data_IF_885775027506
#
_entry.id   IF_885775027506
#
_cell.length_a   1.000
_cell.length_b   1.000
_cell.length_c   1.000
_cell.angle_alpha   90.00
_cell.angle_beta   90.00
_cell.angle_gamma   90.00
#
_symmetry.space_group_name_H-M   'P 1'
#
loop_
_entity.id
_entity.type
_entity.pdbx_description
1 polymer ?
#
# COMPACT_ATOMS: atom_id res chain seq x y z
N UNK A 1 -28.10 1.73 -29.52
CA UNK A 1 -27.24 2.18 -28.17
C UNK A 1 -26.77 3.67 -28.30
N UNK A 2 -27.53 4.24 -28.06
CA UNK A 2 -27.43 5.96 -28.75
C UNK A 2 -27.94 6.69 -28.01
N UNK A 3 -27.84 6.49 -26.59
CA UNK A 3 -28.87 7.82 -25.83
C UNK A 3 -27.85 8.62 -25.55
N UNK A 4 -28.39 10.06 -25.73
CA UNK A 4 -27.42 11.58 -25.99
C UNK A 4 -26.88 11.47 -24.02
N UNK A 5 -27.83 11.13 -22.87
CA UNK A 5 -27.45 10.82 -21.65
C UNK A 5 -26.48 9.92 -20.99
N UNK A 6 -26.56 8.70 -22.27
CA UNK A 6 -25.20 7.80 -21.66
C UNK A 6 -24.01 8.49 -22.35
N UNK A 7 -23.88 9.30 -23.12
CA UNK A 7 -22.51 10.00 -23.43
C UNK A 7 -21.94 10.97 -23.17
N UNK A 8 -23.16 12.05 -22.35
CA UNK A 8 -22.91 12.67 -21.25
C UNK A 8 -22.73 12.37 -19.88
N UNK A 9 -23.05 10.92 -19.65
CA UNK A 9 -22.53 10.49 -18.24
C UNK A 9 -21.23 9.69 -18.14
N UNK A 10 -20.80 9.48 -19.34
CA UNK A 10 -19.54 8.84 -19.71
C UNK A 10 -18.51 10.20 -19.65
N UNK A 11 -18.99 11.04 -20.06
CA UNK A 11 -18.42 12.22 -20.26
C UNK A 11 -17.74 12.91 -19.23
N UNK A 12 -18.99 12.69 -17.95
CA UNK A 12 -18.72 13.26 -16.34
C UNK A 12 -17.92 12.24 -15.69
N UNK A 13 -17.54 11.22 -16.22
CA UNK A 13 -16.91 10.38 -15.53
C UNK A 13 -15.32 10.52 -15.99
N UNK A 14 -15.14 10.87 -16.71
CA UNK A 14 -13.71 10.82 -17.49
C UNK A 14 -13.00 12.08 -17.03
N UNK A 15 -13.60 13.10 -16.41
CA UNK A 15 -13.54 14.28 -16.25
C UNK A 15 -12.53 13.94 -14.70
N UNK A 16 -12.68 12.45 -13.74
CA UNK A 16 -12.58 12.43 -12.72
C UNK A 16 -10.83 12.79 -13.10
N UNK A 17 -9.94 13.12 -12.18
CA UNK A 17 -8.56 13.79 -12.33
C UNK A 17 -7.53 12.40 -12.04
N UNK A 18 -6.92 11.99 -12.76
CA UNK A 18 -5.68 10.59 -12.98
C UNK A 18 -5.00 10.84 -11.56
N UNK A 19 -4.82 12.38 -11.33
CA UNK A 19 -3.63 13.05 -10.21
C UNK A 19 -4.73 12.06 -8.73
N UNK A 20 -5.74 12.54 -9.06
CA UNK A 20 -6.57 12.36 -7.79
C UNK A 20 -6.87 10.87 -7.56
N UNK A 21 -7.09 9.76 -8.48
CA UNK A 21 -6.93 8.40 -8.43
C UNK A 21 -6.07 8.07 -8.33
N UNK A 22 -4.69 8.73 -8.53
CA UNK A 22 -3.30 8.16 -8.30
C UNK A 22 -3.35 8.38 -6.45
N UNK A 23 -3.28 9.50 -6.03
CA UNK A 23 -3.40 9.50 -4.79
C UNK A 23 -4.18 8.70 -4.07
N UNK A 24 -5.54 9.00 -4.49
CA UNK A 24 -6.73 7.74 -3.44
C UNK A 24 -6.20 6.82 -3.38
N UNK A 25 -5.70 5.80 -4.50
CA UNK A 25 -4.94 4.55 -4.76
C UNK A 25 -4.06 4.19 -3.66
N UNK A 26 -2.79 5.62 -3.48
CA UNK A 26 -1.58 5.37 -3.03
C UNK A 26 -2.06 5.74 -1.33
N UNK A 27 -3.45 6.14 -0.70
CA UNK A 27 -3.46 6.57 0.14
C UNK A 27 -4.31 5.25 0.90
N UNK A 28 -5.45 4.77 0.03
CA UNK A 28 -6.13 3.63 0.29
C UNK A 28 -5.00 2.24 0.56
N UNK A 29 -4.23 1.83 -0.33
CA UNK A 29 -3.45 0.54 -0.18
C UNK A 29 -2.29 1.03 0.57
N UNK A 30 -1.95 2.22 1.22
CA UNK A 30 -0.97 2.40 1.61
C UNK A 30 -1.44 2.21 3.29
N UNK A 31 -2.41 2.91 3.51
CA UNK A 31 -3.30 2.62 5.22
C UNK A 31 -3.72 1.08 5.36
N UNK A 32 -3.87 0.04 4.42
CA UNK A 32 -4.41 -0.98 4.45
C UNK A 32 -3.21 -2.12 5.33
N UNK A 33 -1.40 -1.84 4.44
CA UNK A 33 -0.72 -2.16 4.99
C UNK A 33 0.12 -1.95 6.48
N UNK A 34 -0.30 -0.71 6.26
CA UNK A 34 0.28 0.53 7.65
C UNK A 34 -0.63 -0.01 8.95
N UNK A 35 -2.20 -0.09 8.93
CA UNK A 35 -2.93 -0.73 9.93
C UNK A 35 -2.51 -2.01 10.48
N UNK A 36 -1.76 -3.31 9.20
CA UNK A 36 -1.65 -4.36 9.45
C UNK A 36 -0.27 -3.91 10.28
N UNK A 37 0.74 -3.45 9.81
CA UNK A 37 2.22 -3.05 10.53
C UNK A 37 2.12 -2.72 11.94
N UNK A 38 0.91 -1.93 12.01
CA UNK A 38 1.07 -1.91 13.38
C UNK A 38 -0.03 -2.06 14.39
N UNK A 39 -0.54 -3.27 14.15
CA UNK A 39 -0.51 -4.77 14.68
C UNK A 39 1.15 -5.58 15.50
N UNK A 40 1.95 -5.49 14.25
CA UNK A 40 3.10 -6.00 14.78
C UNK A 40 4.27 -5.31 15.41
N UNK A 41 4.06 -4.24 16.11
CA UNK A 41 4.62 -3.19 16.30
C UNK A 41 4.42 -2.58 17.69
N UNK A 42 5.30 -2.30 18.81
CA UNK A 42 3.93 -2.34 20.00
C UNK A 42 5.58 -0.85 20.56
N UNK A 43 4.94 0.06 21.51
CA UNK A 43 5.48 1.61 21.57
C UNK A 43 5.91 2.19 20.83
N UNK A 44 5.12 2.12 19.26
CA UNK A 44 4.86 3.35 18.64
C UNK A 44 3.43 3.16 17.58
N UNK A 45 2.09 3.60 18.22
CA UNK A 45 1.25 3.58 17.53
C UNK A 45 1.07 5.57 16.38
N UNK A 46 0.19 4.97 15.36
CA UNK A 46 0.02 6.17 14.61
C UNK A 46 -0.58 5.59 13.68
N UNK A 47 -2.56 5.84 14.41
CA UNK A 47 -3.19 5.75 13.59
C UNK A 47 -4.52 7.16 13.23
N UNK A 48 -3.87 8.12 12.13
CA UNK A 48 -4.55 9.04 12.05
C UNK A 48 -6.16 8.87 11.94
N UNK A 49 -6.93 7.59 11.64
CA UNK A 49 -8.21 7.65 11.12
C UNK A 49 -8.87 7.07 12.64
N UNK A 50 -8.45 6.75 13.45
CA UNK A 50 -8.85 7.04 15.18
C UNK A 50 -8.26 8.26 16.05
N UNK A 51 -7.17 8.89 15.39
CA UNK A 51 -6.71 9.67 16.43
C UNK A 51 -5.79 9.17 17.13
N UNK A 52 -5.35 8.12 17.78
CA UNK A 52 -4.68 7.21 18.34
C UNK A 52 -3.30 7.76 18.08
N UNK A 53 -2.59 8.43 19.13
CA UNK A 53 -1.14 8.65 18.73
C UNK A 53 -0.26 7.86 20.08
N UNK A 54 0.77 7.02 19.75
CA UNK A 54 1.89 7.25 20.95
C UNK A 54 3.25 7.35 20.24
N UNK A 55 4.03 7.96 20.88
CA UNK A 55 5.28 8.13 20.47
C UNK A 55 6.63 8.17 21.44
N UNK A 56 6.63 6.28 21.56
CA UNK A 56 8.04 5.53 22.50
C UNK A 56 8.85 4.65 20.80
N UNK A 57 9.80 4.32 21.43
CA UNK A 57 10.63 3.52 20.58
C UNK A 57 10.05 2.30 19.91
N UNK A 58 9.64 2.01 18.55
CA UNK A 58 9.15 0.81 18.19
C UNK A 58 9.85 -0.32 18.30
N UNK A 59 9.43 -1.35 18.88
CA UNK A 59 9.88 -2.69 18.88
C UNK A 59 8.70 -3.95 18.43
N UNK A 60 8.98 -4.84 18.02
CA UNK A 60 8.03 -6.04 17.88
C UNK A 60 7.38 -6.33 18.90
N UNK A 61 6.29 -6.66 18.86
CA UNK A 61 5.39 -7.17 19.17
C UNK A 61 6.06 -8.56 19.72
N UNK A 62 5.30 -8.68 21.06
CA UNK A 62 6.04 -9.96 21.68
C UNK A 62 5.54 -11.56 21.27
N UNK A 63 3.73 -10.87 20.53
CA UNK A 63 3.47 -11.98 20.07
C UNK A 63 3.56 -12.49 18.01
N UNK A 64 4.35 -11.59 17.71
CA UNK A 64 4.80 -11.23 16.29
C UNK A 64 4.97 -12.41 15.95
N UNK A 65 6.30 -13.28 16.64
CA UNK A 65 6.89 -14.53 15.86
C UNK A 65 6.20 -15.38 16.42
N UNK A 66 5.51 -15.54 17.38
CA UNK A 66 4.63 -16.83 17.47
C UNK A 66 3.61 -16.61 16.15
N UNK A 67 2.89 -15.42 15.84
CA UNK A 67 1.83 -15.61 14.66
C UNK A 67 2.59 -15.81 13.47
N UNK A 68 3.64 -15.53 13.12
CA UNK A 68 4.52 -16.28 12.41
C UNK A 68 5.27 -17.80 12.29
N UNK A 69 5.34 -18.54 13.25
CA UNK A 69 5.48 -19.50 13.89
C UNK A 69 4.17 -20.35 13.55
N UNK A 70 3.19 -20.41 14.08
CA UNK A 70 1.85 -20.87 14.14
C UNK A 70 0.77 -21.11 13.69
N UNK A 71 0.48 -19.21 12.83
CA UNK A 71 -0.39 -18.87 11.82
C UNK A 71 -0.10 -19.02 10.55
N UNK A 72 1.11 -18.41 10.24
CA UNK A 72 1.53 -17.82 9.12
C UNK A 72 2.37 -18.91 8.61
N UNK A 73 3.14 -19.65 9.07
CA UNK A 73 4.01 -21.02 8.85
C UNK A 73 4.55 -20.43 7.38
N UNK A 74 5.32 -19.64 7.05
CA UNK A 74 6.12 -19.66 5.71
C UNK A 74 7.07 -20.44 5.46
N UNK A 75 6.90 -21.39 4.13
CA UNK A 75 7.91 -22.17 4.45
C UNK A 75 9.21 -21.87 3.89
N UNK A 76 10.48 -22.60 4.26
CA UNK A 76 11.54 -21.54 3.75
C UNK A 76 12.37 -20.78 4.53
N UNK A 77 11.31 -19.76 5.54
CA UNK A 77 12.10 -18.58 5.82
C UNK A 77 11.57 -18.66 7.72
N UNK A 78 13.15 -18.31 8.34
CA UNK A 78 13.07 -18.68 9.82
C UNK A 78 11.43 -17.21 10.39
N UNK A 79 10.81 -18.09 11.36
CA UNK A 79 9.94 -17.08 11.75
C UNK A 79 10.05 -15.77 12.44
N UNK A 80 11.28 -15.81 12.91
CA UNK A 80 11.66 -14.69 13.61
C UNK A 80 12.02 -13.27 12.38
N UNK A 81 12.94 -13.88 11.50
CA UNK A 81 13.46 -13.12 10.18
C UNK A 81 12.16 -12.45 9.36
N UNK A 82 11.25 -13.72 8.78
CA UNK A 82 10.27 -13.09 8.64
C UNK A 82 8.99 -11.91 9.31
N UNK A 83 8.79 -12.11 10.40
CA UNK A 83 8.14 -11.08 11.73
C UNK A 83 8.64 -10.18 11.23
N UNK A 84 10.13 -9.50 11.31
CA UNK A 84 10.81 -8.48 11.16
C UNK A 84 10.82 -7.97 9.58
N UNK A 85 10.93 -8.87 8.86
CA UNK A 85 10.57 -8.29 7.54
C UNK A 85 9.76 -7.77 7.36
N UNK A 86 8.54 -7.98 7.62
CA UNK A 86 7.21 -8.03 7.34
C UNK A 86 6.82 -7.43 7.98
N UNK A 87 7.32 -6.79 9.19
CA UNK A 87 6.89 -5.42 10.42
C UNK A 87 7.89 -3.96 9.30
N UNK A 88 8.75 -4.45 9.34
CA UNK A 88 9.83 -3.25 8.37
C UNK A 88 8.70 -3.11 6.96
N UNK A 89 8.56 -4.21 6.10
CA UNK A 89 8.10 -3.54 4.71
C UNK A 89 6.32 -3.08 5.14
N UNK A 90 6.16 -3.37 5.88
CA UNK A 90 4.31 -3.02 6.42
C UNK A 90 4.76 -1.48 6.65
N UNK A 91 5.67 -1.02 7.36
CA UNK A 91 5.57 0.61 7.45
C UNK A 91 6.43 1.36 6.11
N UNK A 92 7.67 0.59 6.01
CA UNK A 92 8.54 1.57 4.87
C UNK A 92 8.30 1.44 3.70
N UNK A 93 7.35 0.63 3.53
CA UNK A 93 6.89 0.52 1.87
C UNK A 93 5.69 1.11 1.53
N UNK A 94 4.44 0.88 2.29
CA UNK A 94 3.18 2.01 2.73
C UNK A 94 3.92 3.27 2.69
N UNK A 95 4.74 3.90 4.00
CA UNK A 95 4.85 5.21 4.19
C UNK A 95 5.55 5.85 2.51
N UNK A 96 6.52 5.55 1.99
CA UNK A 96 7.17 5.69 0.75
C UNK A 96 6.35 5.44 -0.39
N UNK A 97 5.32 4.56 -0.46
CA UNK A 97 4.22 5.11 -1.40
C UNK A 97 2.91 5.89 -1.10
N UNK A 98 3.26 6.31 0.14
CA UNK A 98 1.79 7.27 0.34
C UNK A 98 2.66 8.99 0.02
N UNK A 99 3.87 8.75 0.25
CA UNK A 99 4.90 9.99 0.00
C UNK A 99 4.40 10.07 -1.50
N UNK A 100 4.09 9.13 -2.20
CA UNK A 100 4.53 8.81 -3.70
C UNK A 100 5.77 8.83 -4.18
N UNK A 101 6.90 8.16 -3.04
CA UNK A 101 8.60 8.12 -3.68
C UNK A 101 8.82 6.80 -4.08
N UNK A 102 9.51 6.60 -4.90
CA UNK A 102 9.44 5.46 -5.70
C UNK A 102 8.35 4.19 -6.12
N UNK A 103 7.23 5.35 -6.50
CA UNK A 103 6.05 5.16 -6.39
C UNK A 103 5.91 3.52 -7.30
N UNK A 104 6.48 2.91 -8.48
CA UNK A 104 6.51 1.96 -9.10
C UNK A 104 7.28 0.58 -7.93
N UNK A 105 8.11 1.20 -7.94
CA UNK A 105 9.08 -0.12 -7.09
C UNK A 105 8.35 0.03 -5.97
N UNK A 106 7.48 0.69 -4.49
CA UNK A 106 7.24 0.68 -3.66
C UNK A 106 5.48 -0.55 -4.08
N UNK A 107 5.47 0.03 -4.73
CA UNK A 107 3.75 -0.53 -5.00
C UNK A 107 4.12 -2.21 -5.94
N UNK A 108 5.40 -2.38 -6.71
CA UNK A 108 5.90 -3.58 -6.75
C UNK A 108 5.99 -4.66 -5.81
N UNK A 109 6.82 -4.16 -4.83
CA UNK A 109 7.10 -4.97 -3.43
C UNK A 109 5.68 -5.14 -2.75
N UNK A 110 4.85 -4.47 -2.78
CA UNK A 110 3.61 -4.37 -2.23
C UNK A 110 3.18 -5.34 -2.70
N UNK A 111 2.92 -5.11 -4.15
CA UNK A 111 2.18 -6.42 -4.83
C UNK A 111 2.95 -8.04 -4.28
N UNK A 112 4.21 -8.34 -4.45
CA UNK A 112 4.83 -9.16 -4.07
C UNK A 112 4.42 -9.44 -3.19
N UNK A 113 4.42 -8.55 -1.84
CA UNK A 113 4.08 -9.07 -0.59
C UNK A 113 2.29 -9.84 -0.01
N UNK A 114 1.79 -8.80 -1.14
CA UNK A 114 -0.15 -9.32 -1.57
C UNK A 114 0.14 -10.94 -1.96
N UNK A 115 1.34 -10.76 -2.82
CA UNK A 115 1.04 -12.40 -3.86
C UNK A 115 1.70 -13.52 -2.34
N UNK A 116 2.73 -13.25 -1.91
CA UNK A 116 2.77 -13.85 -0.61
C UNK A 116 1.85 -14.43 0.30
N UNK A 117 0.90 -13.56 0.82
CA UNK A 117 -0.34 -13.38 1.40
C UNK A 117 -1.08 -14.04 1.03
N UNK A 118 -1.61 -13.86 -0.36
CA UNK A 118 -2.77 -14.32 -0.96
C UNK A 118 -2.16 -15.96 -1.11
N UNK A 119 -1.00 -16.68 -1.64
CA UNK A 119 -0.49 -17.56 -2.12
C UNK A 119 -0.27 -18.54 -0.53
N UNK A 120 0.44 -17.89 0.36
CA UNK A 120 1.35 -19.05 1.67
C UNK A 120 0.47 -18.90 3.04
N UNK A 121 -0.37 -17.67 3.17
CA UNK A 121 -0.73 -17.21 4.52
C UNK A 121 -2.43 -17.52 4.44
N UNK A 122 -3.33 -16.38 3.67
CA UNK A 122 -4.77 -16.77 3.59
C UNK A 122 -5.23 -16.95 1.99
N UNK A 123 -5.01 -17.95 1.55
CA UNK A 123 -5.83 -18.23 -0.10
C UNK A 123 -7.08 -18.00 0.02
N UNK A 124 -8.27 -18.01 0.91
CA UNK A 124 -9.67 -17.54 0.60
C UNK A 124 -9.86 -16.06 0.99
N UNK A 125 -9.33 -15.52 0.70
CA UNK A 125 -8.94 -14.12 0.67
C UNK A 125 -8.98 -13.35 -0.21
N UNK A 126 -8.98 -14.24 -1.60
CA UNK A 126 -8.54 -13.53 -2.99
C UNK A 126 -9.33 -12.31 -3.20
N UNK A 127 -10.94 -12.08 -3.30
CA UNK A 127 -11.68 -11.32 -3.54
C UNK A 127 -11.09 -9.52 -2.74
N UNK A 128 -10.33 -9.72 -1.64
CA UNK A 128 -10.02 -8.90 -0.71
C UNK A 128 -8.47 -8.58 -1.31
N UNK A 129 -7.27 -9.79 -1.58
CA UNK A 129 -6.13 -9.50 -2.08
C UNK A 129 -6.13 -9.08 -3.45
N UNK A 130 -7.03 -9.43 -4.47
CA UNK A 130 -6.96 -9.15 -5.82
C UNK A 130 -7.57 -7.48 -6.21
N UNK A 131 -8.23 -7.43 -5.05
CA UNK A 131 -8.61 -5.18 -4.99
C UNK A 131 -7.20 -5.11 -4.39
N UNK A 132 -6.03 -5.55 -3.56
CA UNK A 132 -5.30 -5.15 -3.50
C UNK A 132 -4.57 -4.98 -5.08
N UNK A 133 -4.54 -5.71 -5.41
CA UNK A 133 -3.35 -5.93 -6.60
C UNK A 133 -4.08 -5.03 -7.45
N UNK A 134 -5.42 -5.39 -7.78
CA UNK A 134 -5.81 -4.21 -9.01
C UNK A 134 -5.16 -2.66 -8.55
N UNK A 135 -5.25 -2.45 -7.27
CA UNK A 135 -4.79 -1.02 -7.25
C UNK A 135 -3.31 -0.68 -7.36
N UNK A 136 -2.48 -2.00 -6.93
CA UNK A 136 -1.11 -1.83 -6.95
C UNK A 136 -0.63 -1.80 -8.46
N UNK A 137 -1.34 -2.85 -9.30
CA UNK A 137 -0.99 -2.95 -10.95
C UNK A 137 -1.03 -1.48 -11.57
N UNK A 138 -2.36 -0.94 -10.96
CA UNK A 138 -2.46 0.76 -11.84
C UNK A 138 -1.61 2.02 -11.03
N UNK A 139 -1.08 1.62 -9.89
CA UNK A 139 -0.15 2.34 -9.71
C UNK A 139 1.48 2.15 -10.66
N UNK A 140 1.44 0.57 -10.56
CA UNK A 140 3.09 0.60 -11.49
C UNK A 140 2.35 0.97 -12.75
N UNK A 141 1.77 0.76 -13.42
CA UNK A 141 1.20 1.30 -14.91
C UNK A 141 0.94 2.72 -14.85
N UNK A 142 0.54 3.10 -13.98
CA UNK A 142 0.26 4.46 -14.53
C UNK A 142 0.84 5.71 -13.62
N UNK A 143 1.69 5.39 -12.83
CA UNK A 143 2.65 5.90 -11.51
C UNK A 143 2.19 6.58 -10.57
N UNK A 144 2.58 7.86 -9.98
CA UNK A 144 2.56 8.50 -8.58
C UNK A 144 1.35 9.56 -9.13
N UNK A 145 1.57 9.95 -10.10
CA UNK A 145 0.66 11.19 -10.34
C UNK A 145 1.38 12.42 -9.89
N UNK A 146 0.79 13.73 -9.79
CA UNK A 146 1.75 15.22 -9.91
C UNK A 146 1.37 15.63 -8.49
N UNK A 147 0.56 14.96 -7.39
CA UNK A 147 0.64 15.00 -6.07
C UNK A 147 1.36 14.23 -5.54
N UNK A 148 2.80 13.80 -5.74
CA UNK A 148 3.76 12.80 -5.31
C UNK A 148 5.01 13.95 -5.41
N UNK A 149 5.81 13.23 -4.05
CA UNK A 149 6.90 13.36 -4.50
C UNK A 149 7.94 13.05 -5.93
N UNK A 150 7.81 12.03 -6.27
CA UNK A 150 8.04 11.84 -7.77
C UNK A 150 7.46 12.61 -8.80
N UNK A 151 6.38 12.94 -8.71
CA UNK A 151 6.04 13.97 -9.91
C UNK A 151 6.23 15.39 -9.84
N UNK A 152 6.52 15.73 -8.17
CA UNK A 152 7.22 17.11 -8.29
C UNK A 152 8.73 17.21 -8.69
N UNK A 153 9.38 15.96 -8.34
CA UNK A 153 10.46 16.31 -8.88
C UNK A 153 10.80 16.16 -10.56
N UNK A 154 10.34 15.34 -11.24
CA UNK A 154 9.91 15.63 -12.57
C UNK A 154 9.17 16.86 -13.49
N UNK A 155 7.99 17.20 -12.64
CA UNK A 155 8.22 18.95 -12.74
C UNK A 155 8.86 19.90 -12.97
N UNK A 156 9.80 19.84 -11.38
CA UNK A 156 10.45 20.66 -11.41
C UNK A 156 12.13 20.92 -12.47
N UNK A 157 12.00 19.76 -13.48
CA UNK A 157 13.19 19.29 -14.45
C UNK A 157 12.77 19.95 -15.89
N UNK A 158 11.21 19.85 -16.00
CA UNK A 158 10.56 20.32 -17.05
C UNK A 158 10.38 21.97 -17.23
N UNK A 159 10.53 22.50 -15.79
CA UNK A 159 10.44 23.73 -16.01
C UNK A 159 11.58 24.75 -16.04
N UNK A 160 12.93 23.45 -16.19
CA UNK A 160 14.25 24.24 -16.00
C UNK A 160 15.30 23.53 -17.60
N UNK A 161 14.45 23.42 -18.29
CA UNK A 161 14.77 23.21 -19.71
C UNK A 161 13.86 24.37 -20.91
#
# INVERSE_FOLDING_TARGET
MNSPYLRDALALCQRIPQDAIALLARVSIASVFWLSGQTKVQGFVLNPLSGEVQLGWPRLSDSVVDLFREEYRLPLIDPTIAAVMAAAAEHVLPLLLLLGLATRFSALALLGMTAVIQLLVYPGAWPTHGTWAAVLLMLVASGAGRWSLDGWWTGRRAGRA
#
